data_IF_690772554594
#
_entry.id   IF_690772554594
#
_cell.length_a   1.000
_cell.length_b   1.000
_cell.length_c   1.000
_cell.angle_alpha   90.00
_cell.angle_beta   90.00
_cell.angle_gamma   90.00
#
_symmetry.space_group_name_H-M   'P 1'
#
loop_
_entity.id
_entity.type
_entity.pdbx_description
1 polymer ?
#
# COMPACT_ATOMS: atom_id res chain seq x y z
N UNK A 1 34.80 -33.72 -65.35
CA UNK A 1 35.62 -33.77 -64.39
C UNK A 1 35.08 -32.39 -63.15
N UNK A 2 34.50 -33.36 -61.89
CA UNK A 2 33.64 -32.73 -61.34
C UNK A 2 34.59 -32.35 -60.01
N UNK A 3 35.14 -31.21 -59.19
CA UNK A 3 36.36 -31.57 -58.48
C UNK A 3 35.34 -31.32 -57.16
N UNK A 4 35.70 -32.64 -56.57
CA UNK A 4 35.06 -32.72 -54.74
C UNK A 4 36.06 -31.92 -54.26
N UNK A 5 35.26 -30.49 -53.61
CA UNK A 5 35.81 -29.95 -52.54
C UNK A 5 35.34 -30.74 -51.71
N UNK A 6 35.97 -31.53 -51.01
CA UNK A 6 35.78 -32.20 -49.77
C UNK A 6 36.04 -31.18 -48.90
N UNK A 7 35.60 -30.48 -47.91
CA UNK A 7 35.81 -30.06 -46.32
C UNK A 7 36.03 -31.17 -45.76
N UNK A 8 37.00 -30.99 -45.39
CA UNK A 8 37.48 -32.07 -44.10
C UNK A 8 37.33 -31.24 -43.13
N UNK A 9 36.70 -31.36 -42.12
CA UNK A 9 35.98 -30.80 -40.83
C UNK A 9 37.09 -31.30 -40.19
N UNK A 10 38.40 -31.46 -39.50
CA UNK A 10 38.96 -31.88 -38.63
C UNK A 10 38.19 -32.33 -37.72
N UNK A 11 38.50 -33.34 -37.09
CA UNK A 11 37.82 -33.80 -35.70
C UNK A 11 37.94 -32.78 -34.53
N UNK A 12 39.53 -32.34 -34.74
CA UNK A 12 40.17 -31.37 -33.83
C UNK A 12 39.06 -29.88 -33.90
N UNK A 13 38.50 -29.77 -34.89
CA UNK A 13 38.20 -28.45 -35.35
C UNK A 13 36.35 -28.79 -34.19
N UNK A 14 35.65 -29.95 -34.22
CA UNK A 14 34.50 -29.92 -33.08
C UNK A 14 34.82 -30.19 -31.69
N UNK A 15 36.15 -30.09 -31.37
CA UNK A 15 36.75 -30.79 -29.95
C UNK A 15 36.75 -29.46 -29.64
N UNK A 16 36.67 -28.36 -30.16
CA UNK A 16 36.53 -26.85 -30.13
C UNK A 16 35.46 -26.33 -29.76
N UNK A 17 34.33 -26.79 -29.92
CA UNK A 17 33.05 -26.17 -29.42
C UNK A 17 32.30 -27.59 -28.09
N UNK A 18 33.40 -28.31 -27.89
CA UNK A 18 33.41 -29.20 -26.85
C UNK A 18 33.56 -28.44 -25.30
N UNK A 19 33.20 -28.33 -24.24
CA UNK A 19 33.53 -27.87 -23.19
C UNK A 19 35.13 -28.25 -22.62
N UNK A 20 36.00 -27.43 -22.48
CA UNK A 20 37.79 -27.94 -22.75
C UNK A 20 37.72 -28.67 -21.11
N UNK A 21 36.78 -28.19 -19.98
CA UNK A 21 36.89 -28.54 -18.63
C UNK A 21 36.47 -30.28 -18.92
N UNK A 22 35.55 -30.90 -19.13
CA UNK A 22 35.31 -32.43 -19.51
C UNK A 22 35.98 -33.11 -19.95
N UNK A 23 37.05 -32.67 -21.05
CA UNK A 23 38.11 -33.66 -21.39
C UNK A 23 39.15 -34.14 -20.63
N UNK A 24 38.92 -34.12 -19.40
CA UNK A 24 39.71 -35.19 -18.42
C UNK A 24 39.27 -36.06 -17.68
N UNK A 25 37.71 -36.12 -18.18
CA UNK A 25 36.89 -37.56 -17.62
C UNK A 25 36.38 -37.98 -18.50
N UNK A 26 36.98 -38.84 -19.39
CA UNK A 26 36.37 -39.20 -20.60
C UNK A 26 35.91 -40.54 -19.90
N UNK A 27 35.58 -40.96 -19.02
CA UNK A 27 35.23 -42.31 -18.70
C UNK A 27 33.69 -42.57 -18.24
N UNK A 28 33.27 -41.53 -18.35
CA UNK A 28 32.09 -41.74 -17.89
C UNK A 28 30.48 -41.08 -18.69
N UNK A 29 31.29 -40.29 -19.92
CA UNK A 29 30.09 -39.91 -21.10
C UNK A 29 31.29 -39.82 -22.74
N UNK A 30 30.59 -40.19 -23.97
CA UNK A 30 31.31 -39.96 -25.22
C UNK A 30 30.54 -38.96 -26.04
N UNK A 31 30.77 -38.78 -27.08
CA UNK A 31 30.22 -37.81 -28.33
C UNK A 31 30.35 -38.88 -29.37
N UNK A 32 29.33 -39.07 -29.92
CA UNK A 32 29.38 -40.14 -31.70
C UNK A 32 28.11 -38.93 -32.25
N UNK A 33 29.07 -39.02 -34.08
CA UNK A 33 27.85 -38.55 -34.90
C UNK A 33 27.68 -39.82 -35.68
N UNK A 34 26.46 -40.00 -35.57
CA UNK A 34 25.46 -40.82 -36.39
C UNK A 34 24.84 -40.33 -37.46
N UNK A 35 24.63 -40.93 -38.60
CA UNK A 35 23.90 -40.65 -39.53
C UNK A 35 22.74 -41.60 -39.77
N UNK A 36 21.61 -41.26 -40.50
CA UNK A 36 20.24 -42.16 -41.07
C UNK A 36 19.11 -41.04 -40.46
N UNK A 37 18.55 -42.07 -39.78
CA UNK A 37 17.32 -41.18 -39.57
C UNK A 37 16.73 -41.43 -38.24
N UNK A 38 15.83 -40.56 -37.22
CA UNK A 38 15.45 -41.16 -36.23
C UNK A 38 14.53 -42.28 -36.06
N UNK A 39 13.38 -42.45 -37.22
CA UNK A 39 12.49 -43.47 -37.30
C UNK A 39 13.29 -45.15 -37.90
N UNK A 40 14.57 -44.72 -39.10
CA UNK A 40 14.55 -45.73 -39.57
C UNK A 40 15.89 -46.33 -38.80
N UNK A 41 16.61 -45.60 -38.31
CA UNK A 41 17.76 -46.22 -37.17
C UNK A 41 19.25 -45.23 -37.55
N UNK A 42 19.48 -45.30 -36.21
CA UNK A 42 21.19 -44.50 -36.92
C UNK A 42 21.92 -45.22 -36.69
N UNK A 43 23.14 -45.11 -38.09
CA UNK A 43 24.38 -45.92 -37.80
C UNK A 43 25.52 -45.12 -37.72
N UNK A 44 26.29 -45.75 -36.31
CA UNK A 44 27.18 -44.96 -36.00
C UNK A 44 28.52 -44.80 -36.83
N UNK A 45 28.84 -43.31 -37.08
CA UNK A 45 30.16 -43.09 -38.33
C UNK A 45 31.30 -42.90 -37.24
N UNK A 46 31.02 -41.81 -36.47
CA UNK A 46 32.23 -41.25 -35.95
C UNK A 46 31.99 -41.17 -34.39
N UNK A 47 32.93 -42.04 -33.27
CA UNK A 47 33.02 -41.90 -31.82
C UNK A 47 34.22 -40.91 -31.38
N UNK A 48 33.86 -40.93 -30.07
CA UNK A 48 35.06 -39.92 -29.19
C UNK A 48 34.39 -40.29 -27.40
N UNK A 49 35.65 -40.73 -26.73
CA UNK A 49 35.37 -41.06 -25.34
C UNK A 49 35.52 -42.82 -24.98
N UNK A 50 35.90 -42.46 -23.76
CA UNK A 50 35.55 -43.53 -23.28
C UNK A 50 34.52 -45.02 -23.46
N UNK A 51 33.22 -43.97 -23.25
CA UNK A 51 32.15 -44.20 -22.88
C UNK A 51 31.57 -45.25 -24.03
N UNK A 52 31.63 -44.49 -25.44
CA UNK A 52 31.88 -45.23 -26.38
C UNK A 52 32.52 -46.98 -26.65
N UNK A 53 33.48 -46.30 -26.65
CA UNK A 53 34.42 -48.08 -26.42
C UNK A 53 34.36 -48.93 -25.98
N UNK A 54 32.99 -49.16 -24.86
CA UNK A 54 32.72 -50.11 -24.19
C UNK A 54 30.95 -50.46 -24.70
N UNK A 55 30.50 -49.27 -25.80
CA UNK A 55 29.18 -49.38 -25.77
C UNK A 55 28.88 -49.74 -27.09
N UNK A 56 29.58 -49.46 -28.46
CA UNK A 56 29.04 -49.72 -29.66
C UNK A 56 30.62 -49.56 -30.86
N UNK A 57 30.30 -50.49 -31.62
CA UNK A 57 31.31 -50.68 -32.59
C UNK A 57 31.37 -49.72 -33.78
N UNK A 58 31.71 -49.28 -34.62
CA UNK A 58 32.20 -48.36 -35.62
C UNK A 58 30.95 -48.97 -36.79
N UNK A 59 30.02 -48.75 -37.27
CA UNK A 59 29.31 -49.31 -38.20
C UNK A 59 28.03 -50.12 -37.99
N UNK A 60 27.85 -50.30 -36.02
CA UNK A 60 27.17 -50.63 -35.87
C UNK A 60 24.94 -49.71 -36.19
N UNK A 61 24.00 -50.36 -36.20
CA UNK A 61 22.55 -49.68 -35.72
C UNK A 61 22.57 -49.04 -34.33
N UNK A 62 22.30 -47.97 -33.78
CA UNK A 62 21.96 -47.84 -32.52
C UNK A 62 20.51 -47.75 -32.43
N UNK A 63 20.08 -48.85 -31.27
CA UNK A 63 18.77 -48.68 -31.14
C UNK A 63 18.24 -47.44 -29.71
N UNK A 64 17.57 -46.85 -30.22
CA UNK A 64 17.05 -45.74 -29.30
C UNK A 64 15.77 -45.55 -29.15
N UNK A 65 15.30 -45.78 -27.62
CA UNK A 65 14.48 -45.51 -26.88
C UNK A 65 13.52 -43.98 -26.31
N UNK A 66 12.96 -43.57 -27.00
CA UNK A 66 12.62 -42.14 -26.65
C UNK A 66 12.10 -42.44 -25.10
N UNK A 67 12.71 -41.15 -24.44
CA UNK A 67 12.52 -40.70 -23.18
C UNK A 67 11.58 -39.39 -23.03
N UNK A 68 12.25 -38.45 -23.64
CA UNK A 68 11.40 -37.10 -23.61
C UNK A 68 12.05 -36.56 -25.14
N UNK A 69 11.17 -36.76 -25.72
CA UNK A 69 10.72 -35.71 -27.72
C UNK A 69 11.48 -34.67 -27.45
N UNK A 70 10.65 -33.88 -26.64
CA UNK A 70 10.92 -32.06 -26.54
C UNK A 70 12.48 -32.11 -26.49
N UNK A 71 12.95 -32.78 -25.49
CA UNK A 71 14.26 -32.33 -24.94
C UNK A 71 15.47 -33.14 -26.18
N UNK A 72 14.54 -33.69 -26.95
CA UNK A 72 15.77 -35.46 -27.48
C UNK A 72 16.72 -35.83 -27.32
N UNK A 73 15.92 -36.26 -25.39
CA UNK A 73 16.70 -37.66 -24.99
C UNK A 73 15.86 -38.69 -24.77
N UNK A 74 16.88 -39.76 -25.50
CA UNK A 74 16.93 -41.01 -25.80
C UNK A 74 17.46 -42.17 -24.89
N UNK A 75 17.14 -43.15 -24.54
CA UNK A 75 17.64 -44.47 -24.18
C UNK A 75 18.16 -45.45 -25.17
N UNK A 76 19.85 -45.49 -24.95
CA UNK A 76 20.50 -46.26 -25.83
C UNK A 76 19.92 -48.06 -25.48
N UNK A 77 19.40 -48.64 -26.00
CA UNK A 77 19.04 -50.49 -25.87
C UNK A 77 20.29 -51.36 -26.30
N UNK A 78 20.65 -51.60 -27.13
CA UNK A 78 22.17 -51.88 -27.71
C UNK A 78 23.30 -51.62 -27.16
N UNK A 79 23.68 -51.71 -26.01
CA UNK A 79 25.00 -51.55 -25.02
C UNK A 79 25.22 -52.23 -24.43
N UNK A 80 27.32 -52.20 -24.53
CA UNK A 80 27.29 -53.27 -23.28
C UNK A 80 28.03 -53.13 -22.16
N UNK A 81 27.34 -51.66 -21.86
CA UNK A 81 27.44 -51.11 -20.45
C UNK A 81 26.83 -52.20 -19.39
N UNK A 82 26.78 -52.01 -17.89
CA UNK A 82 26.29 -52.49 -16.93
C UNK A 82 25.25 -51.63 -16.21
N UNK A 83 24.76 -50.31 -16.89
CA UNK A 83 24.23 -49.16 -16.65
C UNK A 83 23.85 -48.73 -17.55
N UNK A 84 22.35 -48.36 -17.93
CA UNK A 84 21.60 -47.24 -18.61
C UNK A 84 22.49 -46.26 -19.56
N UNK A 85 22.25 -46.09 -20.42
CA UNK A 85 22.58 -45.00 -21.21
C UNK A 85 22.01 -44.03 -22.04
N UNK A 86 22.11 -42.38 -21.63
CA UNK A 86 21.04 -41.82 -22.11
C UNK A 86 21.65 -40.79 -22.97
N UNK A 87 21.10 -40.65 -24.04
CA UNK A 87 22.25 -40.14 -25.09
C UNK A 87 21.24 -38.40 -25.59
N UNK A 88 21.47 -38.00 -25.41
CA UNK A 88 21.14 -36.41 -26.15
C UNK A 88 21.41 -36.10 -27.69
N UNK A 89 20.60 -35.91 -28.79
CA UNK A 89 20.69 -35.75 -30.16
C UNK A 89 20.28 -34.68 -30.89
N UNK A 90 21.02 -34.25 -31.28
CA UNK A 90 21.06 -32.33 -32.11
C UNK A 90 21.30 -32.99 -33.43
N UNK A 91 20.13 -32.53 -34.25
CA UNK A 91 20.27 -32.90 -35.78
C UNK A 91 21.27 -31.71 -36.01
N UNK A 92 22.83 -32.03 -36.86
CA UNK A 92 23.11 -30.95 -37.48
C UNK A 92 22.53 -30.87 -38.68
N UNK A 93 22.46 -29.18 -38.85
CA UNK A 93 22.56 -28.35 -39.82
C UNK A 93 23.70 -28.60 -40.92
N UNK A 94 23.99 -29.10 -42.03
CA UNK A 94 24.60 -29.42 -42.86
C UNK A 94 24.14 -29.31 -44.55
N UNK A 95 24.77 -28.17 -45.39
CA UNK A 95 24.20 -28.28 -46.54
C UNK A 95 24.62 -29.30 -47.79
N UNK A 96 24.16 -30.33 -47.85
CA UNK A 96 24.48 -31.76 -48.49
C UNK A 96 23.68 -31.64 -49.90
N UNK A 97 24.19 -30.75 -50.41
CA UNK A 97 23.61 -30.02 -52.19
C UNK A 97 24.28 -30.58 -53.11
N UNK A 98 23.69 -31.67 -54.03
CA UNK A 98 24.87 -32.45 -54.85
C UNK A 98 25.66 -33.50 -54.45
N UNK A 99 25.85 -34.05 -53.09
CA UNK A 99 26.71 -34.66 -52.96
C UNK A 99 26.10 -36.23 -52.67
N UNK A 100 27.30 -37.09 -52.26
CA UNK A 100 27.02 -38.68 -52.32
C UNK A 100 26.22 -38.93 -51.06
N UNK A 101 25.64 -37.81 -49.88
CA UNK A 101 25.18 -37.88 -48.77
C UNK A 101 23.96 -36.78 -48.34
N UNK A 102 22.95 -37.01 -50.16
CA UNK A 102 22.09 -36.18 -50.33
C UNK A 102 20.84 -36.70 -49.91
N UNK A 103 20.49 -36.41 -48.92
CA UNK A 103 19.44 -37.70 -48.10
C UNK A 103 19.45 -37.94 -46.86
N UNK A 104 20.86 -38.04 -46.47
CA UNK A 104 21.22 -38.36 -44.79
C UNK A 104 21.04 -37.41 -43.92
N UNK A 105 20.12 -37.71 -42.97
CA UNK A 105 20.17 -36.63 -41.80
C UNK A 105 22.01 -37.35 -40.94
N UNK A 106 22.25 -36.15 -40.33
CA UNK A 106 23.63 -36.06 -39.35
C UNK A 106 23.37 -35.70 -37.90
N UNK A 107 23.21 -36.71 -36.75
CA UNK A 107 23.52 -36.58 -35.16
C UNK A 107 24.43 -35.93 -34.90
N UNK A 108 24.81 -35.13 -33.85
CA UNK A 108 25.66 -34.99 -33.03
C UNK A 108 24.96 -35.39 -31.73
N UNK A 109 25.62 -36.54 -31.27
CA UNK A 109 24.80 -37.18 -29.81
C UNK A 109 26.10 -37.21 -29.03
N UNK A 110 25.68 -37.18 -27.66
CA UNK A 110 25.54 -36.87 -26.26
C UNK A 110 25.54 -38.27 -25.99
N UNK A 111 26.46 -39.04 -25.14
CA UNK A 111 26.09 -40.18 -24.04
C UNK A 111 26.56 -39.93 -22.81
N UNK A 112 25.74 -40.55 -22.10
CA UNK A 112 26.20 -40.26 -20.43
C UNK A 112 25.03 -41.61 -19.71
N UNK A 113 26.49 -42.09 -18.81
CA UNK A 113 25.96 -43.42 -18.03
C UNK A 113 25.06 -42.61 -17.11
N UNK A 114 23.49 -43.19 -16.64
CA UNK A 114 22.90 -42.93 -15.44
C UNK A 114 23.46 -42.35 -14.35
N UNK A 115 24.02 -43.68 -13.54
CA UNK A 115 24.97 -42.86 -12.44
C UNK A 115 25.58 -41.51 -12.50
N UNK A 116 26.17 -41.35 -13.69
CA UNK A 116 27.02 -39.96 -13.37
C UNK A 116 25.82 -38.84 -14.09
N UNK A 117 24.82 -38.89 -14.96
CA UNK A 117 23.66 -37.95 -14.86
C UNK A 117 22.71 -37.50 -13.50
N UNK A 118 22.90 -38.56 -12.91
CA UNK A 118 22.03 -38.46 -11.07
C UNK A 118 23.52 -38.20 -10.32
N UNK A 119 24.33 -37.78 -10.80
CA UNK A 119 25.24 -37.52 -9.68
C UNK A 119 25.39 -36.16 -9.33
N UNK A 120 25.08 -35.17 -9.86
CA UNK A 120 25.32 -33.69 -10.24
C UNK A 120 23.60 -33.28 -9.37
N UNK A 121 22.33 -33.82 -9.83
CA UNK A 121 21.50 -33.48 -9.20
C UNK A 121 21.37 -34.45 -7.90
N UNK A 122 21.69 -35.37 -7.16
CA UNK A 122 21.82 -35.97 -5.96
C UNK A 122 22.86 -34.41 -5.01
N UNK A 123 23.86 -34.32 -5.38
CA UNK A 123 24.82 -33.10 -4.72
C UNK A 123 24.44 -31.78 -4.73
N UNK A 124 23.09 -32.04 -5.37
CA UNK A 124 22.39 -30.30 -5.52
C UNK A 124 21.58 -30.52 -4.75
N UNK A 125 20.62 -31.31 -4.36
CA UNK A 125 19.26 -31.85 -3.34
C UNK A 125 20.25 -32.03 -1.84
N UNK A 126 21.33 -32.98 -1.81
CA UNK A 126 22.08 -32.80 -0.51
C UNK A 126 22.29 -31.33 -0.34
N UNK A 127 23.37 -30.62 -0.64
CA UNK A 127 23.50 -29.27 -0.48
C UNK A 127 22.18 -28.27 -0.20
N UNK A 128 20.99 -27.81 -1.07
CA UNK A 128 19.74 -27.45 -0.94
C UNK A 128 19.45 -28.16 0.28
N UNK A 129 19.41 -29.46 0.63
CA UNK A 129 18.71 -30.13 2.09
C UNK A 129 19.31 -29.21 3.38
N UNK A 130 20.95 -29.52 2.92
CA UNK A 130 21.61 -28.75 4.63
C UNK A 130 22.02 -27.47 4.08
N UNK A 131 21.25 -26.46 3.00
CA UNK A 131 21.62 -25.43 2.99
C UNK A 131 19.79 -24.87 4.02
N UNK A 132 19.00 -25.65 3.70
CA UNK A 132 17.59 -25.46 3.98
C UNK A 132 17.56 -25.56 5.84
N UNK A 133 18.54 -26.79 6.18
CA UNK A 133 18.47 -26.81 7.43
C UNK A 133 19.14 -25.89 8.02
N UNK A 134 20.14 -25.27 7.55
CA UNK A 134 20.95 -24.24 7.88
C UNK A 134 20.18 -23.01 8.39
N UNK A 135 19.59 -22.69 7.29
CA UNK A 135 18.66 -21.90 7.46
C UNK A 135 17.83 -21.69 8.55
N UNK A 136 16.82 -22.59 8.13
CA UNK A 136 15.44 -22.98 9.29
C UNK A 136 16.60 -23.04 10.94
N UNK A 137 17.98 -23.54 10.87
CA UNK A 137 18.65 -23.53 12.41
C UNK A 137 18.50 -22.24 13.00
N UNK A 138 19.41 -21.49 12.37
CA UNK A 138 19.75 -19.89 12.16
C UNK A 138 18.38 -19.34 12.47
N UNK A 139 17.12 -19.14 11.28
CA UNK A 139 16.12 -18.63 11.95
C UNK A 139 15.37 -18.85 13.43
N UNK A 140 15.47 -20.20 13.91
CA UNK A 140 14.94 -20.69 15.33
C UNK A 140 15.94 -19.96 16.85
N UNK A 141 17.29 -19.56 15.85
CA UNK A 141 18.35 -18.96 17.12
C UNK A 141 18.06 -17.76 16.96
N UNK A 142 17.73 -17.17 16.02
CA UNK A 142 17.09 -16.05 15.45
C UNK A 142 16.44 -15.31 16.99
N UNK A 143 14.60 -16.37 16.19
CA UNK A 143 13.74 -16.08 16.42
C UNK A 143 14.31 -15.98 18.07
N UNK A 144 14.56 -17.50 18.53
CA UNK A 144 15.27 -17.63 20.35
C UNK A 144 15.65 -16.28 21.07
N UNK A 145 16.79 -15.95 20.16
CA UNK A 145 17.64 -14.79 20.57
C UNK A 145 16.77 -13.31 20.67
N UNK A 146 16.04 -13.32 19.52
CA UNK A 146 14.87 -12.23 19.08
C UNK A 146 14.00 -12.06 20.74
N UNK A 147 13.11 -13.37 20.57
CA UNK A 147 12.86 -13.70 22.16
C UNK A 147 13.27 -13.37 23.75
N UNK A 148 14.43 -13.60 24.37
CA UNK A 148 14.87 -13.65 24.91
C UNK A 148 15.32 -12.46 25.06
N UNK A 149 15.69 -11.55 23.90
CA UNK A 149 16.15 -10.26 23.79
C UNK A 149 14.95 -9.29 24.03
N UNK A 150 14.08 -9.86 23.26
CA UNK A 150 12.40 -8.94 23.78
C UNK A 150 12.06 -9.21 25.42
N UNK A 151 12.06 -10.07 26.11
CA UNK A 151 11.99 -10.27 27.49
C UNK A 151 12.87 -10.05 27.91
N UNK A 152 14.30 -9.96 28.08
CA UNK A 152 15.21 -9.31 28.93
C UNK A 152 15.69 -7.81 28.93
N UNK A 153 15.52 -7.31 27.57
CA UNK A 153 15.73 -5.88 27.52
C UNK A 153 14.55 -4.80 26.83
N UNK A 154 13.04 -5.07 27.45
CA UNK A 154 12.37 -4.24 27.82
C UNK A 154 12.56 -2.79 28.54
N UNK A 155 13.94 -2.64 29.60
CA UNK A 155 14.64 -1.90 29.99
C UNK A 155 15.47 -0.95 28.53
N UNK A 156 15.57 -1.56 27.39
CA UNK A 156 16.49 -1.15 26.69
C UNK A 156 15.35 0.18 25.75
N UNK A 157 14.56 -0.84 25.34
CA UNK A 157 13.27 -0.19 25.06
C UNK A 157 13.14 1.75 25.12
N UNK A 158 12.80 1.70 26.52
CA UNK A 158 12.97 3.16 27.55
C UNK A 158 14.01 3.45 26.90
N UNK A 159 15.01 3.44 26.37
CA UNK A 159 16.87 4.21 26.15
C UNK A 159 16.67 4.02 24.98
N UNK A 160 15.51 3.37 23.81
CA UNK A 160 15.71 4.51 22.49
C UNK A 160 14.30 5.40 22.24
N UNK A 161 13.82 6.34 23.49
CA UNK A 161 13.47 7.60 23.18
C UNK A 161 12.12 7.03 22.87
N UNK A 162 11.27 5.98 22.12
CA UNK A 162 10.42 5.41 21.76
C UNK A 162 8.97 5.62 22.61
N UNK A 163 8.01 6.50 22.19
CA UNK A 163 6.93 6.49 23.17
C UNK A 163 6.03 5.48 23.32
N UNK A 164 6.51 4.44 23.80
CA UNK A 164 5.97 3.11 23.78
C UNK A 164 6.10 2.19 25.22
N UNK A 165 5.06 2.19 25.83
CA UNK A 165 4.75 1.00 26.82
C UNK A 165 4.33 -0.25 26.63
N UNK A 166 4.31 -1.18 27.30
CA UNK A 166 3.89 -2.56 27.01
C UNK A 166 3.19 -2.94 28.71
N UNK A 167 1.97 -3.41 28.53
CA UNK A 167 1.69 -4.38 29.68
C UNK A 167 1.46 -5.68 29.13
N UNK A 168 1.23 -6.96 30.37
CA UNK A 168 0.48 -8.31 30.30
C UNK A 168 -0.09 -8.36 31.42
N UNK A 169 -1.37 -9.47 30.82
CA UNK A 169 -2.12 -9.57 31.88
C UNK A 169 -2.23 -11.53 31.50
N UNK A 170 -1.31 -11.91 32.32
CA UNK A 170 -1.63 -13.49 32.73
C UNK A 170 -2.37 -14.25 33.08
N UNK A 171 -2.93 -15.45 32.12
CA UNK A 171 -4.03 -15.84 32.70
C UNK A 171 -4.83 -16.51 34.51
N UNK A 172 -3.21 -17.16 35.09
CA UNK A 172 -3.25 -17.41 35.66
C UNK A 172 -2.16 -16.75 36.86
N UNK A 173 -1.67 -15.41 36.51
CA UNK A 173 -1.23 -14.64 37.49
C UNK A 173 -2.09 -13.38 37.94
N UNK A 174 -2.19 -13.32 39.45
CA UNK A 174 -3.19 -12.31 40.05
C UNK A 174 -2.48 -10.93 39.72
N UNK A 175 -0.89 -10.91 38.72
CA UNK A 175 -0.03 -9.48 38.54
C UNK A 175 -0.12 -9.30 37.23
N UNK A 176 0.31 -8.25 37.62
CA UNK A 176 0.13 -7.28 35.83
C UNK A 176 1.82 -6.86 35.71
N UNK A 177 2.26 -7.46 34.42
CA UNK A 177 3.24 -6.97 34.41
C UNK A 177 3.29 -6.23 33.38
N UNK A 178 3.82 -4.65 33.35
CA UNK A 178 4.02 -3.49 33.01
C UNK A 178 5.65 -2.81 32.67
N UNK A 179 5.94 -2.13 31.90
CA UNK A 179 7.14 -1.27 31.92
C UNK A 179 7.00 -0.24 32.30
N UNK A 180 8.36 0.78 32.72
CA UNK A 180 7.77 1.86 33.45
C UNK A 180 7.69 2.85 33.18
N UNK A 181 7.10 2.94 31.70
CA UNK A 181 6.55 3.79 30.64
C UNK A 181 5.32 3.87 30.99
N UNK A 182 4.42 2.80 31.35
CA UNK A 182 3.37 2.45 31.31
C UNK A 182 2.07 3.58 32.51
N UNK A 183 2.75 3.76 33.59
CA UNK A 183 2.40 4.94 34.53
C UNK A 183 2.18 6.28 33.98
N UNK A 184 3.32 6.53 32.79
CA UNK A 184 3.33 8.12 32.82
C UNK A 184 2.37 8.14 31.70
N UNK A 185 2.20 6.97 31.05
CA UNK A 185 1.36 7.27 29.25
C UNK A 185 -0.67 6.88 29.87
N UNK A 186 -0.58 6.31 30.94
CA UNK A 186 -1.80 6.38 31.62
C UNK A 186 -2.07 7.26 32.05
N UNK A 187 -1.43 7.96 32.54
CA UNK A 187 -1.55 9.18 33.35
C UNK A 187 -1.94 8.61 35.19
N UNK A 188 -1.06 7.27 35.37
CA UNK A 188 -1.06 6.94 37.14
C UNK A 188 -0.35 7.26 37.90
N UNK A 189 -1.46 7.35 38.97
CA UNK A 189 -0.27 8.07 40.48
C UNK A 189 0.55 7.15 40.37
N UNK A 190 1.57 7.01 41.76
CA UNK A 190 2.36 6.12 42.19
C UNK A 190 1.54 5.33 43.28
N UNK A 191 0.56 5.37 43.88
CA UNK A 191 -0.42 4.61 44.15
C UNK A 191 -1.55 3.63 43.45
N UNK A 192 -2.06 3.76 42.54
CA UNK A 192 -2.36 3.36 41.21
C UNK A 192 -1.47 2.37 40.98
N UNK A 193 -0.20 2.58 40.43
CA UNK A 193 0.99 1.77 39.62
C UNK A 193 1.35 0.63 40.84
N UNK A 194 1.23 1.20 42.19
CA UNK A 194 2.00 0.01 43.24
C UNK A 194 0.47 -1.15 43.51
N UNK A 195 -1.05 -0.62 43.19
CA UNK A 195 -1.98 -1.96 43.46
C UNK A 195 -1.91 -2.04 42.24
N UNK A 196 -1.80 -1.39 41.18
CA UNK A 196 -2.17 -2.14 39.56
C UNK A 196 -0.85 -3.79 39.29
N UNK A 197 0.19 -3.49 39.74
CA UNK A 197 1.23 -4.21 39.38
C UNK A 197 1.02 -5.26 40.25
N UNK A 198 -0.13 -5.00 41.37
CA UNK A 198 -0.29 -6.29 42.63
C UNK A 198 -1.49 -7.30 42.42
N UNK A 199 -1.91 -6.59 41.70
CA UNK A 199 -3.80 -6.50 41.63
C UNK A 199 -4.19 -6.47 39.80
N UNK A 200 -3.97 -7.82 39.44
CA UNK A 200 -4.55 -7.53 37.73
C UNK A 200 -6.05 -7.11 37.86
N UNK A 201 -7.18 -7.47 38.76
CA UNK A 201 -8.45 -7.21 38.78
C UNK A 201 -8.93 -5.48 38.53
N UNK A 202 -8.00 -5.16 39.94
CA UNK A 202 -8.24 -3.85 39.56
C UNK A 202 -7.80 -2.91 38.42
N UNK A 203 -6.72 -2.90 37.65
CA UNK A 203 -6.05 -2.98 36.44
C UNK A 203 -7.16 -3.20 35.69
N UNK A 204 -7.94 -4.32 35.50
CA UNK A 204 -8.51 -4.39 34.21
C UNK A 204 -9.73 -3.78 34.46
N UNK A 205 -10.77 -2.99 35.91
CA UNK A 205 -11.66 -2.58 35.98
C UNK A 205 -10.96 -1.25 35.61
N UNK A 206 -9.76 -0.50 35.62
CA UNK A 206 -9.49 0.80 35.57
C UNK A 206 -9.58 0.77 33.88
N UNK A 207 -8.95 -0.58 33.26
CA UNK A 207 -9.41 -0.08 31.80
C UNK A 207 -10.56 -0.20 31.41
N UNK A 208 -11.60 -0.82 31.58
CA UNK A 208 -12.81 -0.71 31.26
C UNK A 208 -13.18 0.86 31.41
N UNK A 209 -12.83 1.94 32.37
CA UNK A 209 -12.99 3.04 32.44
C UNK A 209 -12.47 3.75 31.10
N UNK A 210 -11.37 3.43 29.94
CA UNK A 210 -11.32 4.09 28.93
C UNK A 210 -12.08 3.74 27.67
N UNK A 211 -12.58 2.34 28.18
CA UNK A 211 -13.52 2.55 26.84
C UNK A 211 -14.66 3.40 26.66
N UNK A 212 -14.86 4.34 27.68
CA UNK A 212 -15.74 5.84 27.70
C UNK A 212 -14.78 6.63 27.70
N UNK A 213 -13.74 6.60 27.25
CA UNK A 213 -12.47 7.98 26.50
C UNK A 213 -11.93 7.52 25.07
N UNK A 214 -13.02 6.77 24.34
CA UNK A 214 -12.40 6.57 22.84
C UNK A 214 -12.67 7.46 22.49
N UNK A 215 -11.92 8.32 21.52
CA UNK A 215 -11.57 9.40 20.44
C UNK A 215 -11.44 8.67 19.44
N UNK A 216 -12.56 8.30 18.47
CA UNK A 216 -12.68 7.78 17.05
C UNK A 216 -13.06 6.29 16.72
N UNK A 217 -12.11 5.54 15.56
CA UNK A 217 -12.61 4.29 15.08
C UNK A 217 -11.45 3.55 15.71
N UNK A 218 -10.29 3.97 16.00
CA UNK A 218 -8.87 3.40 15.91
C UNK A 218 -8.57 3.24 17.37
N UNK A 219 -8.75 2.14 18.35
CA UNK A 219 -8.51 1.88 19.78
C UNK A 219 -7.65 3.07 20.20
N UNK A 220 -7.74 4.27 19.92
CA UNK A 220 -7.30 5.84 20.18
C UNK A 220 -8.04 6.37 21.04
N UNK A 221 -7.48 6.87 22.32
CA UNK A 221 -7.93 7.22 23.64
C UNK A 221 -7.58 8.53 23.97
N UNK A 222 -8.41 9.16 24.40
CA UNK A 222 -8.05 10.99 24.60
C UNK A 222 -8.02 10.96 26.76
N UNK A 223 -6.94 11.17 26.75
CA UNK A 223 -6.81 11.47 28.28
C UNK A 223 -6.73 12.79 28.31
N UNK A 224 -7.02 13.53 29.94
CA UNK A 224 -7.21 14.98 29.99
C UNK A 224 -5.85 14.81 31.27
N UNK A 225 -4.81 15.68 30.56
CA UNK A 225 -3.55 15.99 31.79
C UNK A 225 -3.66 17.20 32.21
N UNK A 226 -3.03 17.41 33.14
CA UNK A 226 -2.32 19.24 34.04
C UNK A 226 -1.89 19.84 32.66
N UNK A 227 -1.18 19.35 31.95
CA UNK A 227 -0.33 19.70 30.86
C UNK A 227 -1.50 19.78 29.77
N UNK A 228 -2.26 18.92 29.36
CA UNK A 228 -3.50 19.20 28.00
C UNK A 228 -3.91 18.15 28.01
N UNK A 229 -4.60 17.83 26.83
CA UNK A 229 -5.31 16.90 26.42
C UNK A 229 -3.90 16.19 25.47
N UNK A 230 -3.87 14.48 25.96
CA UNK A 230 -3.03 13.39 25.58
C UNK A 230 -3.79 12.28 24.68
N UNK A 231 -3.45 11.59 23.40
CA UNK A 231 -3.83 10.66 23.10
C UNK A 231 -2.89 9.67 22.34
N UNK A 232 -3.45 8.74 23.42
CA UNK A 232 -2.87 7.38 23.23
C UNK A 232 -3.80 5.93 22.76
N UNK A 233 -2.98 5.23 21.83
CA UNK A 233 -3.25 4.26 21.23
C UNK A 233 -3.07 3.05 21.80
N UNK A 234 -4.03 1.54 22.48
CA UNK A 234 -3.70 0.88 23.01
C UNK A 234 -4.06 -0.45 21.99
N UNK A 235 -3.10 -1.11 21.05
CA UNK A 235 -3.00 -2.52 20.69
C UNK A 235 -2.88 -3.29 21.20
N UNK A 236 -4.29 -4.02 21.48
CA UNK A 236 -4.25 -5.62 21.95
C UNK A 236 -3.96 -6.75 21.08
N UNK A 237 -3.41 -7.97 21.60
CA UNK A 237 -2.69 -9.12 21.01
C UNK A 237 -3.07 -10.22 21.94
N UNK A 238 -3.76 -11.17 21.62
CA UNK A 238 -3.84 -12.49 22.36
C UNK A 238 -3.30 -13.57 21.89
N UNK A 239 -2.34 -14.14 23.00
CA UNK A 239 -1.93 -15.08 22.68
C UNK A 239 -1.43 -16.05 23.70
N UNK A 240 -1.80 -17.29 23.66
CA UNK A 240 -1.58 -18.34 24.58
C UNK A 240 -2.52 -18.39 26.02
N UNK A 241 -3.75 -17.21 26.24
CA UNK A 241 -4.74 -16.73 26.86
C UNK A 241 -4.08 -15.57 27.93
N UNK A 242 -2.64 -14.89 27.34
CA UNK A 242 -2.13 -13.90 27.84
C UNK A 242 -3.02 -12.62 26.77
N UNK A 243 -2.80 -11.99 27.78
CA UNK A 243 -3.30 -10.38 26.69
C UNK A 243 -1.85 -9.87 26.76
N UNK A 244 -1.60 -9.32 26.04
CA UNK A 244 -0.65 -8.38 25.64
C UNK A 244 -1.02 -6.77 25.13
N UNK A 245 -0.53 -5.43 25.69
CA UNK A 245 -1.17 -4.52 25.25
C UNK A 245 0.01 -3.58 25.10
N UNK A 246 0.34 -3.31 23.95
CA UNK A 246 1.08 -1.69 23.25
C UNK A 246 0.43 -0.63 23.13
N UNK A 247 0.94 0.62 24.46
CA UNK A 247 0.41 1.72 24.28
C UNK A 247 1.58 2.75 24.02
N UNK A 248 0.79 3.34 23.08
CA UNK A 248 1.94 4.37 22.60
C UNK A 248 1.12 5.51 22.50
N UNK A 249 2.26 6.38 22.75
CA UNK A 249 1.71 8.28 22.45
C UNK A 249 1.64 8.78 20.89
N UNK A 250 -0.01 9.06 20.79
CA UNK A 250 -0.22 9.39 19.53
C UNK A 250 -0.62 10.45 19.10
N UNK A 251 -0.30 11.63 20.37
CA UNK A 251 -0.68 13.16 20.50
C UNK A 251 0.00 13.63 19.25
N UNK A 252 0.92 13.86 19.18
CA UNK A 252 1.86 14.74 18.10
C UNK A 252 0.83 14.20 16.55
N UNK A 253 0.82 13.16 16.42
CA UNK A 253 0.32 12.39 15.27
C UNK A 253 -1.33 12.95 14.67
N UNK A 254 -1.81 12.89 16.45
CA UNK A 254 -3.28 13.54 16.15
C UNK A 254 -3.38 14.81 15.70
N UNK A 255 -2.68 15.40 16.34
CA UNK A 255 -2.63 17.10 16.45
C UNK A 255 -1.96 17.24 15.24
N UNK A 256 -1.33 16.67 14.44
CA UNK A 256 -0.88 17.05 13.21
C UNK A 256 -1.99 16.43 11.97
N UNK A 257 -2.79 15.60 12.54
CA UNK A 257 -3.83 15.39 11.43
C UNK A 257 -5.20 15.87 11.83
N UNK A 258 -5.46 16.26 12.66
CA UNK A 258 -6.64 17.52 13.36
C UNK A 258 -5.67 18.79 12.48
N UNK A 259 -4.70 19.42 12.76
CA UNK A 259 -3.98 20.52 11.76
C UNK A 259 -4.26 20.31 10.61
N UNK A 260 -3.87 19.52 9.98
CA UNK A 260 -3.83 19.20 7.74
C UNK A 260 -5.70 18.92 8.14
N UNK A 261 -6.54 18.48 8.66
CA UNK A 261 -7.91 18.47 8.54
C UNK A 261 -8.32 20.27 8.01
N UNK A 262 -8.34 20.64 9.66
CA UNK A 262 -8.25 22.34 9.59
C UNK A 262 -7.81 23.21 8.53
N UNK A 263 -6.95 22.85 7.83
CA UNK A 263 -6.05 23.20 6.40
C UNK A 263 -7.05 23.17 5.62
N UNK A 264 -6.91 21.49 5.39
CA UNK A 264 -7.86 21.03 4.12
C UNK A 264 -9.13 21.53 3.97
N UNK A 265 -9.99 21.93 4.64
CA UNK A 265 -11.59 22.16 4.99
C UNK A 265 -11.19 23.54 4.82
N UNK A 266 -10.25 24.40 4.59
CA UNK A 266 -10.18 25.94 4.48
C UNK A 266 -10.41 26.37 3.21
N UNK A 267 -10.98 27.30 2.97
CA UNK A 267 -10.72 28.03 1.60
C UNK A 267 -9.68 28.82 1.24
N UNK A 268 -8.59 28.58 0.70
CA UNK A 268 -7.10 29.26 0.44
C UNK A 268 -7.26 31.17 0.10
N UNK A 269 -7.83 31.37 -0.33
CA UNK A 269 -8.34 32.73 -0.71
C UNK A 269 -8.83 33.54 0.39
N UNK A 270 -10.15 33.12 0.73
CA UNK A 270 -10.14 33.56 2.51
C UNK A 270 -10.30 33.27 3.12
N UNK A 271 -9.57 32.04 4.13
CA UNK A 271 -9.69 31.51 5.36
C UNK A 271 -10.86 31.13 6.08
N UNK A 272 -12.17 31.39 5.22
CA UNK A 272 -13.33 30.78 5.88
C UNK A 272 -13.39 29.13 5.34
N UNK A 273 -14.32 28.29 6.16
CA UNK A 273 -14.96 26.70 5.43
C UNK A 273 -14.92 26.91 4.07
N UNK A 274 -13.98 26.09 3.47
CA UNK A 274 -14.44 25.16 1.93
C UNK A 274 -15.59 24.58 1.86
N UNK A 275 -15.98 24.10 0.30
CA UNK A 275 -16.87 23.61 -0.01
C UNK A 275 -16.70 22.38 0.71
N UNK A 276 -15.96 21.57 0.60
CA UNK A 276 -16.01 20.75 1.16
C UNK A 276 -16.07 20.05 3.01
N UNK A 277 -15.60 20.85 3.61
CA UNK A 277 -15.93 21.73 4.82
C UNK A 277 -17.77 21.36 4.88
N UNK A 278 -18.37 22.42 3.84
CA UNK A 278 -19.79 22.26 4.36
C UNK A 278 -20.93 21.49 3.68
N UNK A 279 -20.17 20.84 2.84
CA UNK A 279 -20.73 19.14 2.36
C UNK A 279 -20.44 18.52 3.87
N UNK A 280 -19.61 18.17 4.32
CA UNK A 280 -19.28 17.38 5.59
C UNK A 280 -20.45 17.67 6.60
N UNK A 281 -20.60 19.23 6.70
CA UNK A 281 -21.38 19.91 7.72
C UNK A 281 -23.11 19.56 7.81
N UNK A 282 -23.55 19.32 6.18
CA UNK A 282 -24.22 18.93 5.91
C UNK A 282 -24.82 17.35 6.06
N UNK A 283 -23.52 16.61 5.97
CA UNK A 283 -24.15 14.92 5.96
C UNK A 283 -23.61 14.64 7.32
N UNK A 284 -23.76 15.61 8.70
CA UNK A 284 -23.59 15.17 10.14
C UNK A 284 -24.76 16.08 10.60
N UNK A 285 -25.66 17.04 9.67
CA UNK A 285 -26.47 17.71 10.05
C UNK A 285 -27.88 16.90 9.56
N UNK A 286 -27.98 16.25 8.72
CA UNK A 286 -28.69 14.79 7.95
C UNK A 286 -28.48 13.94 8.90
N UNK A 287 -27.99 13.63 9.55
CA UNK A 287 -28.21 11.94 10.59
C UNK A 287 -28.18 12.62 12.26
N UNK A 288 -28.60 13.92 12.08
CA UNK A 288 -28.78 14.67 13.52
C UNK A 288 -30.60 15.29 13.41
N UNK A 289 -30.96 15.49 11.87
CA UNK A 289 -32.22 15.87 11.63
C UNK A 289 -33.50 15.53 12.43
N UNK A 290 -34.22 16.30 12.82
CA UNK A 290 -34.85 16.08 13.36
C UNK A 290 -35.05 15.90 15.33
N UNK A 291 -33.67 15.65 15.39
CA UNK A 291 -33.22 15.36 17.25
C UNK A 291 -33.63 16.85 17.80
N UNK A 292 -34.61 18.03 17.63
CA UNK A 292 -34.62 18.88 18.61
C UNK A 292 -33.99 19.91 18.04
N UNK A 293 -32.29 19.68 17.12
CA UNK A 293 -31.61 21.18 16.83
C UNK A 293 -32.63 21.77 15.80
N UNK A 294 -32.23 23.39 15.42
CA UNK A 294 -33.30 23.87 14.64
C UNK A 294 -32.07 24.55 13.69
N UNK A 295 -32.12 24.03 12.53
CA UNK A 295 -30.65 24.25 11.92
C UNK A 295 -30.83 25.85 10.63
N UNK A 296 -30.58 26.81 10.80
CA UNK A 296 -30.77 27.68 9.78
C UNK A 296 -29.37 28.02 8.68
N UNK A 297 -29.41 28.98 7.64
CA UNK A 297 -28.66 28.94 6.71
C UNK A 297 -28.93 30.83 6.51
N UNK A 298 -28.28 31.15 5.85
CA UNK A 298 -27.69 32.26 5.65
C UNK A 298 -27.04 32.23 4.05
N UNK A 299 -27.60 32.40 2.70
CA UNK A 299 -26.73 32.05 1.43
C UNK A 299 -26.40 33.49 1.31
N UNK A 300 -25.51 33.71 0.46
CA UNK A 300 -24.65 35.33 0.29
C UNK A 300 -24.06 34.74 -1.13
N UNK A 301 -24.10 35.62 -1.69
CA UNK A 301 -23.53 36.07 -3.61
C UNK A 301 -23.84 37.34 -3.91
N UNK A 302 -21.95 37.40 -4.34
CA UNK A 302 -21.23 38.54 -4.46
C UNK A 302 -21.98 38.88 -5.98
N UNK A 303 -22.32 40.23 -6.15
CA UNK A 303 -22.77 40.81 -7.05
C UNK A 303 -21.98 41.08 -7.96
N UNK A 304 -21.89 41.16 -9.29
CA UNK A 304 -21.13 41.57 -10.40
C UNK A 304 -19.52 40.96 -10.19
N UNK A 305 -19.33 40.46 -9.83
CA UNK A 305 -17.35 40.07 -9.46
C UNK A 305 -17.33 39.66 -11.20
N UNK A 306 -18.15 38.88 -12.01
CA UNK A 306 -17.50 38.90 -13.49
C UNK A 306 -17.00 40.15 -14.11
N UNK A 307 -17.81 41.28 -13.85
CA UNK A 307 -17.55 42.26 -14.48
C UNK A 307 -16.42 43.21 -13.69
N UNK A 308 -16.33 42.47 -12.52
CA UNK A 308 -14.53 43.37 -11.89
C UNK A 308 -13.71 42.76 -12.10
N UNK A 309 -14.09 41.42 -12.18
CA UNK A 309 -12.93 40.45 -13.03
C UNK A 309 -12.44 40.73 -14.48
N UNK A 310 -13.64 40.98 -15.10
CA UNK A 310 -13.18 41.39 -16.71
C UNK A 310 -12.79 43.06 -17.06
N UNK A 311 -13.37 43.78 -16.01
CA UNK A 311 -12.63 45.42 -16.06
C UNK A 311 -11.62 45.65 -15.37
N UNK A 312 -10.94 45.38 -13.38
CA UNK A 312 -10.18 45.40 -13.01
C UNK A 312 -8.82 44.45 -12.55
N UNK A 313 -9.15 43.28 -13.33
CA UNK A 313 -8.40 41.85 -12.98
C UNK A 313 -8.99 41.10 -11.98
N UNK A 314 -8.20 40.01 -11.69
CA UNK A 314 -8.81 39.03 -11.30
C UNK A 314 -7.56 38.79 -9.61
N UNK A 315 -6.76 40.27 -9.38
CA UNK A 315 -6.55 40.59 -8.24
C UNK A 315 -7.29 41.49 -7.66
N UNK A 316 -8.39 42.58 -8.21
CA UNK A 316 -9.25 43.06 -7.70
C UNK A 316 -10.45 42.09 -7.14
N UNK A 317 -10.50 41.08 -8.11
CA UNK A 317 -12.06 40.35 -7.59
C UNK A 317 -11.34 39.65 -6.86
N UNK A 318 -10.37 38.98 -6.33
CA UNK A 318 -9.97 38.67 -5.51
C UNK A 318 -9.98 39.34 -3.48
N UNK A 319 -9.82 40.46 -4.00
CA UNK A 319 -9.59 41.32 -2.91
C UNK A 319 -10.95 41.55 -2.73
N UNK A 320 -11.93 42.04 -3.50
CA UNK A 320 -13.63 41.57 -3.29
C UNK A 320 -13.88 40.05 -2.48
N UNK A 321 -13.83 39.66 -3.17
CA UNK A 321 -14.38 37.83 -2.24
C UNK A 321 -13.66 38.18 -0.88
N UNK A 322 -12.15 38.80 -0.29
CA UNK A 322 -11.88 38.33 0.58
C UNK A 322 -12.41 39.80 1.67
N UNK A 323 -12.55 40.67 1.10
CA UNK A 323 -13.43 41.67 1.97
C UNK A 323 -14.90 41.45 2.11
N UNK A 324 -16.04 40.17 1.22
CA UNK A 324 -17.11 39.92 1.14
C UNK A 324 -16.65 38.53 2.52
N UNK A 325 -16.04 37.91 2.68
CA UNK A 325 -15.41 36.92 3.18
C UNK A 325 -15.56 37.47 4.48
N UNK A 326 -14.47 38.42 4.78
CA UNK A 326 -14.27 39.21 6.11
C UNK A 326 -16.02 40.00 6.11
N UNK A 327 -16.78 41.04 5.67
CA UNK A 327 -17.84 41.49 6.25
C UNK A 327 -18.75 39.95 6.60
N UNK A 328 -18.96 39.43 5.97
CA UNK A 328 -19.78 38.09 6.57
C UNK A 328 -19.71 37.91 7.54
N UNK A 329 -18.39 37.22 7.89
CA UNK A 329 -17.88 36.23 9.23
C UNK A 329 -18.12 37.46 10.25
N UNK A 330 -17.48 38.67 9.74
CA UNK A 330 -17.74 40.12 10.90
C UNK A 330 -19.14 39.88 11.11
N UNK A 331 -20.30 39.74 10.77
CA UNK A 331 -21.46 39.77 10.72
C UNK A 331 -22.18 38.76 11.67
N UNK A 332 -21.65 37.69 11.29
CA UNK A 332 -21.67 36.49 12.11
C UNK A 332 -20.79 36.20 13.21
N UNK A 333 -20.42 36.55 14.22
CA UNK A 333 -19.10 36.29 15.00
C UNK A 333 -19.98 34.94 15.84
N UNK A 334 -18.99 33.77 15.50
CA UNK A 334 -18.92 32.71 16.25
C UNK A 334 -19.81 31.62 15.42
N UNK A 335 -20.71 32.09 14.48
CA UNK A 335 -21.17 31.13 13.08
C UNK A 335 -19.98 30.48 12.08
N UNK A 336 -20.27 29.16 11.56
CA UNK A 336 -19.50 28.85 10.82
C UNK A 336 -19.77 29.52 9.48
N UNK A 337 -18.86 29.89 8.79
CA UNK A 337 -19.08 30.44 7.18
C UNK A 337 -18.10 29.62 6.35
N UNK A 338 -18.83 29.60 5.01
CA UNK A 338 -18.20 28.36 3.99
C UNK A 338 -18.57 28.97 3.10
N UNK A 339 -17.21 29.40 2.12
CA UNK A 339 -17.34 29.65 0.44
C UNK A 339 -17.44 28.18 -0.10
N UNK A 340 -18.93 28.13 -1.20
CA UNK A 340 -19.53 27.07 -1.85
C UNK A 340 -19.01 27.30 -3.29
N UNK A 341 -18.83 28.23 -3.85
CA UNK A 341 -18.84 28.73 -5.18
C UNK A 341 -17.82 29.55 -5.08
N UNK A 342 -17.78 30.08 -6.60
CA UNK A 342 -16.37 31.52 -6.61
C UNK A 342 -16.71 32.90 -6.23
N UNK A 343 -18.40 32.90 -5.81
CA UNK A 343 -18.63 34.13 -5.27
C UNK A 343 -19.85 33.75 -4.40
N UNK A 344 -20.31 32.49 -4.28
CA UNK A 344 -21.07 32.36 -3.42
C UNK A 344 -20.51 31.57 -1.61
N UNK A 345 -21.29 32.14 -0.80
CA UNK A 345 -20.86 31.64 0.85
C UNK A 345 -22.70 31.23 1.52
N UNK A 346 -22.21 30.12 2.19
CA UNK A 346 -23.06 30.25 3.19
C UNK A 346 -22.52 30.08 4.62
N UNK A 347 -23.79 30.35 5.16
CA UNK A 347 -23.33 30.91 6.76
C UNK A 347 -24.65 29.36 7.42
N UNK A 348 -23.91 28.83 8.40
CA UNK A 348 -25.10 27.86 9.09
C UNK A 348 -24.88 28.67 10.72
N UNK A 349 -26.49 28.95 10.97
CA UNK A 349 -26.92 29.10 12.19
C UNK A 349 -27.22 28.09 13.26
N UNK A 350 -26.88 28.12 14.40
CA UNK A 350 -27.22 26.60 15.00
C UNK A 350 -27.90 27.43 16.18
N UNK A 351 -29.40 26.70 16.53
CA UNK A 351 -30.53 27.09 17.41
C UNK A 351 -30.57 29.03 17.58
N UNK A 352 -30.64 29.67 16.43
CA UNK A 352 -30.91 30.92 16.18
C UNK A 352 -32.21 31.22 15.52
N UNK A 353 -32.32 32.67 15.32
CA UNK A 353 -33.59 32.75 14.78
C UNK A 353 -33.62 34.12 13.83
N UNK A 354 -34.85 34.41 13.24
CA UNK A 354 -34.61 34.78 11.93
C UNK A 354 -34.19 36.38 12.57
N UNK A 355 -33.86 37.00 13.32
CA UNK A 355 -33.68 38.36 13.84
C UNK A 355 -31.88 38.46 13.83
N UNK A 356 -31.60 37.43 14.39
CA UNK A 356 -30.38 37.64 14.40
C UNK A 356 -29.71 37.17 13.00
N UNK A 357 -30.61 36.54 11.47
CA UNK A 357 -30.15 36.42 10.23
C UNK A 357 -30.29 37.77 9.85
N UNK A 358 -31.33 38.68 10.06
CA UNK A 358 -31.82 40.10 9.56
C UNK A 358 -30.88 41.07 9.70
N UNK A 359 -30.33 41.09 11.01
CA UNK A 359 -29.10 41.95 12.40
C UNK A 359 -28.14 41.89 10.87
N UNK A 360 -27.71 40.39 11.08
CA UNK A 360 -26.19 39.58 9.89
C UNK A 360 -26.40 40.54 8.70
N UNK A 361 -27.34 40.08 8.20
CA UNK A 361 -27.50 40.38 6.68
C UNK A 361 -27.39 42.33 7.00
N UNK A 362 -28.09 43.04 7.91
CA UNK A 362 -28.23 44.34 7.53
C UNK A 362 -26.44 44.93 8.36
N UNK A 363 -25.64 44.37 8.91
CA UNK A 363 -24.60 44.32 9.19
C UNK A 363 -23.56 43.90 7.70
N UNK A 364 -23.84 43.16 7.10
CA UNK A 364 -23.15 42.60 5.46
C UNK A 364 -23.33 43.84 4.88
N UNK A 365 -24.79 44.27 4.27
CA UNK A 365 -24.74 45.29 3.81
C UNK A 365 -24.08 46.69 3.91
N UNK A 366 -24.06 47.38 5.49
CA UNK A 366 -23.40 48.12 5.63
C UNK A 366 -22.03 48.46 5.62
N UNK A 367 -20.91 47.31 5.86
CA UNK A 367 -20.14 46.50 5.95
C UNK A 367 -19.35 46.57 4.14
N UNK A 368 -20.16 46.07 3.05
CA UNK A 368 -20.09 46.52 1.84
C UNK A 368 -20.14 47.41 1.38
N UNK A 369 -21.23 48.28 1.31
CA UNK A 369 -21.43 49.88 1.47
C UNK A 369 -20.22 50.54 2.12
N UNK A 370 -19.53 51.07 2.88
CA UNK A 370 -18.32 51.16 3.42
C UNK A 370 -17.23 50.77 2.57
N UNK A 371 -17.12 49.49 1.87
CA UNK A 371 -16.13 49.28 1.45
C UNK A 371 -16.21 49.63 -0.07
N UNK A 372 -17.29 49.81 -0.95
CA UNK A 372 -17.59 50.22 -1.81
C UNK A 372 -17.09 51.81 -2.52
N UNK A 373 -17.77 52.34 -1.60
CA UNK A 373 -17.16 53.92 -1.27
C UNK A 373 -15.46 54.12 -1.76
N UNK A 374 -14.96 53.21 -1.36
CA UNK A 374 -12.79 53.24 -1.10
C UNK A 374 -12.93 52.17 -2.38
N UNK A 375 -13.39 51.96 -3.12
CA UNK A 375 -13.25 51.19 -4.17
C UNK A 375 -14.51 51.82 -5.86
N UNK A 376 -13.36 51.92 -7.31
CA UNK A 376 -14.03 51.94 -8.53
C UNK A 376 -15.07 51.46 -9.18
N UNK A 377 -15.45 50.33 -8.33
CA UNK A 377 -16.67 49.62 -8.43
C UNK A 377 -17.73 49.80 -7.38
N UNK A 378 -18.80 49.22 -7.72
CA UNK A 378 -20.06 49.16 -6.66
C UNK A 378 -20.02 47.67 -5.71
N UNK A 379 -19.53 47.36 -5.01
CA UNK A 379 -19.50 46.08 -4.00
C UNK A 379 -20.58 45.70 -3.49
N UNK A 380 -21.60 44.60 -3.52
CA UNK A 380 -22.77 44.25 -2.77
C UNK A 380 -22.99 42.87 -2.84
N UNK A 381 -23.82 42.48 -2.01
CA UNK A 381 -23.50 40.57 -1.66
C UNK A 381 -25.48 40.76 -1.33
N UNK A 382 -25.72 40.11 -1.93
CA UNK A 382 -27.13 39.46 -2.14
C UNK A 382 -27.21 38.47 -1.57
N UNK A 383 -28.06 38.15 -0.44
CA UNK A 383 -28.40 37.50 1.13
C UNK A 383 -29.80 36.96 1.00
N UNK A 384 -30.42 36.08 1.38
CA UNK A 384 -31.44 35.40 2.02
C UNK A 384 -30.99 34.60 2.96
N UNK A 385 -32.21 34.04 3.83
CA UNK A 385 -32.07 33.15 4.81
C UNK A 385 -33.52 32.44 5.12
N UNK A 386 -32.85 30.94 5.52
CA UNK A 386 -34.17 30.15 5.85
C UNK A 386 -33.87 29.46 7.14
N UNK A 387 -34.79 29.38 8.64
CA UNK A 387 -34.63 28.67 9.31
C UNK A 387 -35.64 27.27 9.01
N UNK A 388 -35.50 25.83 10.01
CA UNK A 388 -36.26 25.12 10.17
C UNK A 388 -37.64 25.29 10.36
N UNK A 389 -38.22 25.13 9.72
CA UNK A 389 -39.66 24.81 10.19
C UNK A 389 -40.61 23.23 9.87
N UNK A 390 -40.95 23.03 11.31
CA UNK A 390 -41.67 21.76 11.26
C UNK A 390 -42.99 21.44 10.35
N UNK A 391 -42.88 20.19 9.63
CA UNK A 391 -43.98 20.07 8.89
C UNK A 391 -44.09 20.30 7.45
N UNK A 392 -42.90 21.15 7.22
CA UNK A 392 -42.76 21.79 6.03
C UNK A 392 -41.33 21.08 5.48
N UNK A 393 -39.88 21.02 5.98
CA UNK A 393 -38.99 20.64 5.77
C UNK A 393 -38.80 19.32 6.00
N UNK A 394 -38.46 18.60 5.07
CA UNK A 394 -38.23 17.21 5.18
C UNK A 394 -36.84 16.39 5.59
N UNK A 395 -36.38 17.57 5.30
CA UNK A 395 -34.13 17.17 4.89
C UNK A 395 -33.94 18.94 4.90
N UNK A 396 -32.99 19.07 5.03
CA UNK A 396 -31.87 19.93 5.76
C UNK A 396 -31.78 20.79 4.26
N UNK A 397 -31.63 20.05 3.31
CA UNK A 397 -31.57 21.11 1.85
C UNK A 397 -32.75 21.61 1.59
N UNK A 398 -34.14 21.33 1.89
CA UNK A 398 -35.05 22.02 1.74
C UNK A 398 -34.81 23.35 2.16
N UNK A 399 -34.17 23.30 3.39
CA UNK A 399 -33.80 24.81 4.10
C UNK A 399 -33.51 25.65 3.29
N UNK A 400 -32.01 25.18 2.97
CA UNK A 400 -31.35 25.71 1.77
C UNK A 400 -31.75 26.39 0.67
N UNK A 401 -32.60 25.34 0.19
CA UNK A 401 -33.09 25.55 -1.12
C UNK A 401 -34.24 26.94 -1.06
N UNK A 402 -34.46 26.99 0.10
CA UNK A 402 -35.93 28.12 0.64
C UNK A 402 -34.92 29.30 0.91
N UNK A 403 -33.75 29.16 1.54
CA UNK A 403 -32.42 30.19 1.87
C UNK A 403 -31.95 30.87 0.25
N UNK A 404 -31.60 29.77 -0.64
CA UNK A 404 -31.11 30.31 -1.87
C UNK A 404 -32.61 30.86 -2.77
N UNK A 405 -33.35 30.11 -2.61
CA UNK A 405 -34.48 30.95 -3.58
C UNK A 405 -34.77 32.62 -3.10
N UNK A 406 -34.69 33.06 -2.01
CA UNK A 406 -34.61 34.12 -1.01
C UNK A 406 -33.81 35.37 -1.45
N UNK A 407 -32.33 34.50 -1.10
CA UNK A 407 -31.39 35.20 -2.11
C UNK A 407 -31.54 35.60 -3.28
N UNK A 408 -31.59 34.88 -4.00
CA UNK A 408 -32.14 34.80 -5.60
C UNK A 408 -32.83 36.44 -5.97
N UNK A 409 -33.98 36.01 -5.23
CA UNK A 409 -35.29 37.49 -5.25
C UNK A 409 -34.51 38.60 -4.92
N UNK A 410 -33.70 38.31 -3.64
CA UNK A 410 -32.83 39.68 -3.06
C UNK A 410 -31.91 40.02 -4.71
N UNK A 411 -31.16 39.42 -4.95
CA UNK A 411 -30.21 39.50 -6.15
C UNK A 411 -30.97 40.37 -7.58
N UNK A 412 -32.25 39.71 -7.61
CA UNK A 412 -32.75 40.17 -8.53
C UNK A 412 -33.67 41.86 -8.65
N UNK A 413 -33.68 41.62 -6.92
CA UNK A 413 -33.93 43.38 -6.86
C UNK A 413 -33.14 44.29 -6.79
N UNK A 414 -31.75 43.91 -6.64
CA UNK A 414 -30.59 44.87 -6.41
C UNK A 414 -30.20 44.98 -8.04
N UNK A 415 -30.66 44.44 -9.07
CA UNK A 415 -30.36 44.58 -10.74
C UNK A 415 -31.88 45.55 -11.12
N UNK A 416 -32.04 45.55 -10.02
CA UNK A 416 -33.63 46.85 -10.94
C UNK A 416 -33.23 48.17 -10.05
#
# INVERSE_FOLDING_TARGET
MAAIFGVEISVNYLYRFLPARDLQNTDSYGYVIATGSMEKGLKLSITYGAVQRRMLEAGEMMELESVDEEDGIYRLLNHNSSHDIYVSASRMGMYYHNTPFEGEEWYLMGLMEKPVLLHFPQKIERLLFFALLATTGIGLIIALFVSVWFTRHAKLMELSGLPLGVFELRPHSGKVFMTSRIPSLLNLTWEQERIFTRDKMKFTEFLKEFENLRDGGDDTFRLESEDGSKWIKITKKIMDGTVRCVVEDVTDEVLQTKALQVERDRDGLTGVGNRLAFEKKMECLRDDFGSGNRPGFVMCDLNNLKCVNDEFGHDKGDEYIRAAADAIRTAFPGEAVYRIGGDEFAVYLENKDAETAVEGIARIKTAMEEYSRTQEFHAAIASGYAFYTPGRDLEVKDIMTRADAYMYRHKRRMKR
#
